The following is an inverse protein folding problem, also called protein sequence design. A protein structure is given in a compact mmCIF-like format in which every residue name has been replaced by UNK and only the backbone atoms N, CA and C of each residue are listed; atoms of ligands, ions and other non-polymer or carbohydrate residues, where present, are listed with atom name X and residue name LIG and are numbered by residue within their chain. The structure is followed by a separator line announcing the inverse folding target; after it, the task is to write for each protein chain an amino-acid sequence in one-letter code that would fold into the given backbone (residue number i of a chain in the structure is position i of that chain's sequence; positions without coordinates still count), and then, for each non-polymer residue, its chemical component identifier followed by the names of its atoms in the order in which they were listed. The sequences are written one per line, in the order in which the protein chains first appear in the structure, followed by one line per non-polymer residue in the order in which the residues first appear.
data_IF_833252879296
#
_entry.id   IF_833252879296
#
_cell.length_a   1.000
_cell.length_b   1.000
_cell.length_c   1.000
_cell.angle_alpha   90.00
_cell.angle_beta   90.00
_cell.angle_gamma   90.00
#
_symmetry.space_group_name_H-M   'P 1'
#
loop_
_entity.id
_entity.type
_entity.pdbx_description
1 polymer ?
#
# COMPACT_ATOMS: atom_id res chain seq x y z
N UNK A 1 -16.96 7.79 17.54
CA UNK A 1 -16.46 6.68 17.07
C UNK A 1 -15.10 6.51 17.32
N UNK A 2 -13.62 6.15 18.08
CA UNK A 2 -12.75 6.24 18.15
C UNK A 2 -11.82 5.23 17.38
N UNK A 3 -10.64 6.13 16.62
CA UNK A 3 -9.65 4.94 15.91
C UNK A 3 -8.61 4.82 17.15
N UNK A 4 -8.51 3.39 17.38
CA UNK A 4 -7.58 3.32 18.06
C UNK A 4 -5.89 2.76 17.69
N UNK A 5 -5.70 3.25 15.81
CA UNK A 5 -4.36 2.40 15.47
C UNK A 5 -4.08 3.62 15.11
N UNK A 6 -4.48 5.12 14.92
CA UNK A 6 -4.45 6.46 14.20
C UNK A 6 -2.93 6.87 14.52
N UNK A 7 -2.84 7.25 16.38
CA UNK A 7 -1.90 7.23 16.54
C UNK A 7 -0.47 7.11 17.03
N UNK A 8 -1.18 5.11 17.02
CA UNK A 8 0.19 4.48 18.04
C UNK A 8 1.37 4.21 17.16
N UNK A 9 1.52 4.48 15.73
CA UNK A 9 2.83 4.53 15.08
C UNK A 9 3.03 5.40 13.79
N UNK A 10 1.97 6.78 13.49
CA UNK A 10 1.44 7.31 12.97
C UNK A 10 2.35 7.16 11.45
N UNK A 11 3.57 7.36 11.08
CA UNK A 11 4.47 7.53 10.30
C UNK A 11 4.60 5.97 9.70
N UNK A 12 4.92 4.52 10.45
CA UNK A 12 5.48 3.26 10.18
C UNK A 12 4.08 2.72 9.79
N UNK A 13 3.17 3.24 10.62
CA UNK A 13 2.01 2.00 10.40
C UNK A 13 0.78 2.94 9.95
N UNK A 14 -0.05 2.73 8.84
CA UNK A 14 -1.14 2.90 8.48
C UNK A 14 -2.11 2.23 7.84
N UNK A 15 -1.42 0.73 7.73
CA UNK A 15 -2.10 -0.64 7.08
C UNK A 15 -2.15 -1.63 8.32
N UNK A 16 -3.00 -1.92 8.56
CA UNK A 16 -3.33 -2.64 10.07
C UNK A 16 -4.37 -4.07 9.90
N UNK A 17 -4.21 -5.03 10.25
CA UNK A 17 -5.39 -5.97 10.55
C UNK A 17 -5.23 -6.03 12.20
N UNK A 18 -6.57 -6.67 12.74
CA UNK A 18 -6.25 -6.86 14.24
C UNK A 18 -6.94 -8.46 14.49
N UNK A 19 -6.89 -9.04 15.10
CA UNK A 19 -7.46 -10.65 16.00
C UNK A 19 -7.62 -10.11 17.56
N UNK A 20 -8.81 -10.77 17.59
CA UNK A 20 -9.18 -10.45 18.98
C UNK A 20 -9.19 -11.80 19.28
N UNK A 21 -8.84 -11.98 21.12
CA UNK A 21 -8.97 -13.40 21.77
C UNK A 21 -10.25 -13.65 21.92
N UNK A 22 -10.65 -14.59 22.59
CA UNK A 22 -12.17 -14.95 22.74
C UNK A 22 -12.25 -14.08 23.83
N UNK A 23 -14.06 -13.22 23.86
CA UNK A 23 -13.95 -12.59 24.58
C UNK A 23 -13.76 -11.24 24.67
N UNK A 24 -12.74 -10.93 23.40
CA UNK A 24 -12.09 -9.78 23.54
C UNK A 24 -11.58 -9.17 24.47
N UNK A 25 -10.62 -9.74 25.45
CA UNK A 25 -9.71 -9.39 26.33
C UNK A 25 -8.94 -9.05 26.44
N UNK A 26 -8.00 -9.27 25.12
CA UNK A 26 -6.84 -8.87 24.05
C UNK A 26 -7.17 -8.87 22.80
N UNK A 27 -6.42 -8.30 21.89
CA UNK A 27 -6.33 -8.70 20.61
C UNK A 27 -4.66 -8.04 20.35
N UNK A 28 -4.54 -9.06 19.38
CA UNK A 28 -2.99 -8.83 18.21
C UNK A 28 -3.32 -7.81 17.25
N UNK A 29 -2.47 -7.01 17.43
CA UNK A 29 -2.39 -5.57 15.94
C UNK A 29 -1.69 -5.55 15.37
N UNK A 30 -1.69 -6.23 14.07
CA UNK A 30 -0.59 -6.16 13.09
C UNK A 30 -0.20 -5.19 12.39
N UNK A 31 0.66 -4.23 12.33
CA UNK A 31 1.00 -3.04 11.43
C UNK A 31 1.82 -3.85 10.31
N UNK A 32 1.20 -3.81 9.24
CA UNK A 32 2.15 -4.09 7.55
C UNK A 32 2.55 -3.22 6.71
N UNK A 33 2.20 -1.94 7.40
CA UNK A 33 3.04 -1.07 6.39
C UNK A 33 2.68 0.71 6.89
N UNK A 34 3.58 1.79 6.28
CA UNK A 34 4.35 1.42 4.91
C UNK A 34 5.33 1.19 5.49
N UNK A 35 6.16 1.29 7.33
CA UNK A 35 7.27 0.68 7.35
C UNK A 35 7.63 -0.26 7.99
N UNK A 36 8.14 -1.03 8.35
CA UNK A 36 8.60 -2.20 8.56
C UNK A 36 7.37 -2.78 9.66
N UNK A 37 7.02 -3.86 8.97
CA UNK A 37 5.68 -4.83 9.69
C UNK A 37 6.07 -4.74 11.41
N UNK A 38 5.23 -4.87 12.25
CA UNK A 38 5.38 -4.90 13.25
C UNK A 38 4.07 -5.92 14.69
N UNK A 39 4.14 -6.63 14.93
CA UNK A 39 2.38 -7.13 15.93
C UNK A 39 2.77 -6.90 17.34
N UNK A 40 1.57 -6.71 17.61
CA UNK A 40 1.94 -6.01 19.34
C UNK A 40 0.17 -7.04 19.80
N UNK A 41 0.42 -6.94 21.09
CA UNK A 41 -0.86 -6.95 21.98
C UNK A 41 -1.26 -6.55 22.60
N UNK A 42 -2.48 -6.01 22.62
CA UNK A 42 -3.22 -4.59 23.54
C UNK A 42 -4.20 -5.28 24.10
N UNK A 43 -4.39 -4.58 25.56
CA UNK A 43 -5.30 -4.71 26.54
C UNK A 43 -7.24 -4.34 25.45
N UNK A 44 -7.87 -5.29 25.64
CA UNK A 44 -8.90 -5.45 24.43
C UNK A 44 -10.02 -3.89 25.10
N UNK A 45 -9.87 -3.45 26.69
CA UNK A 45 -10.89 -2.45 27.32
C UNK A 45 -10.01 -0.96 27.45
N UNK A 46 -8.71 -1.23 28.12
CA UNK A 46 -7.67 -0.24 27.74
C UNK A 46 -7.11 0.30 26.67
N UNK A 47 -7.35 -0.61 25.46
CA UNK A 47 -6.56 -0.28 24.31
C UNK A 47 -4.32 -0.09 24.57
N UNK A 48 -4.20 -0.54 25.42
CA UNK A 48 -2.74 -0.54 26.11
C UNK A 48 -1.75 -1.05 25.88
N UNK A 49 -0.44 -0.96 24.98
CA UNK A 49 0.16 -2.34 24.10
C UNK A 49 0.28 -3.04 25.41
N UNK A 50 0.83 -4.42 25.46
CA UNK A 50 1.39 -4.91 26.76
C UNK A 50 2.49 -5.66 26.49
N UNK A 51 2.31 -5.68 24.81
CA UNK A 51 4.21 -6.64 24.59
C UNK A 51 4.02 -6.59 22.74
N UNK A 52 4.94 -6.42 22.81
CA UNK A 52 5.35 -6.45 21.30
C UNK A 52 5.99 -7.98 20.85
N UNK A 53 5.35 -8.67 19.55
CA UNK A 53 5.49 -10.18 19.88
C UNK A 53 6.79 -9.78 18.57
N UNK A 54 6.43 -9.71 17.48
CA UNK A 54 7.69 -9.90 16.57
C UNK A 54 7.86 -8.06 16.04
N UNK A 55 9.00 -7.51 15.79
CA UNK A 55 9.59 -5.84 15.44
C UNK A 55 10.50 -6.40 14.15
N UNK A 56 10.42 -7.61 13.73
CA UNK A 56 11.32 -7.20 12.42
C UNK A 56 12.58 -6.66 12.34
N UNK A 57 13.00 -6.72 13.87
CA UNK A 57 14.52 -6.22 13.52
C UNK A 57 15.57 -6.31 13.16
N UNK A 58 15.93 -7.93 13.26
CA UNK A 58 17.29 -8.61 12.19
C UNK A 58 16.66 -7.90 10.81
N UNK A 59 15.50 -8.16 9.87
CA UNK A 59 15.08 -7.77 9.07
C UNK A 59 15.53 -5.95 8.61
N UNK A 60 15.38 -5.23 9.61
CA UNK A 60 15.37 -3.91 9.55
C UNK A 60 16.84 -3.69 9.67
N UNK A 61 17.78 -4.25 10.17
CA UNK A 61 18.97 -4.35 10.44
C UNK A 61 20.18 -4.66 8.97
N UNK A 62 19.53 -5.53 8.02
CA UNK A 62 19.58 -5.62 6.97
C UNK A 62 19.41 -5.10 5.62
N UNK A 63 18.40 -4.65 5.45
CA UNK A 63 17.20 -3.23 5.17
C UNK A 63 18.85 -1.78 5.14
N UNK A 64 19.63 -1.74 6.02
CA UNK A 64 20.43 -0.45 6.37
C UNK A 64 20.91 -0.32 4.93
N UNK A 65 21.78 -1.30 4.87
CA UNK A 65 22.30 -1.83 3.59
C UNK A 65 21.81 -1.83 2.41
N UNK A 66 20.90 -1.51 2.13
CA UNK A 66 20.34 -1.90 0.50
C UNK A 66 19.59 -0.41 0.51
N UNK A 67 19.63 0.52 -0.72
CA UNK A 67 19.00 1.13 -1.07
C UNK A 67 17.81 1.25 -1.13
N UNK A 68 17.01 1.30 -0.63
CA UNK A 68 15.30 1.45 -0.70
C UNK A 68 15.09 2.45 -1.46
N UNK A 69 14.07 1.70 -2.63
CA UNK A 69 13.04 3.15 -3.30
C UNK A 69 12.38 3.62 -2.63
N UNK A 70 11.72 4.95 -2.96
CA UNK A 70 10.77 6.21 -2.68
C UNK A 70 9.83 5.65 -2.70
N UNK A 71 8.00 5.53 -1.84
CA UNK A 71 6.99 5.08 -2.15
C UNK A 71 6.48 6.49 -2.44
N UNK A 72 5.79 7.10 -3.46
CA UNK A 72 5.29 8.11 -3.59
C UNK A 72 3.89 7.86 -4.05
N UNK A 73 2.60 8.41 -2.97
CA UNK A 73 1.24 7.82 -3.28
C UNK A 73 0.42 9.48 -3.94
N UNK A 74 -0.57 8.94 -4.30
CA UNK A 74 -1.16 10.42 -5.16
C UNK A 74 -3.03 9.72 -5.63
N UNK A 75 -2.85 10.66 -6.31
CA UNK A 75 -4.37 10.27 -7.36
C UNK A 75 -4.86 11.93 -8.16
N UNK A 76 -5.66 11.47 -8.86
CA UNK A 76 -5.95 12.21 -9.86
C UNK A 76 -7.22 11.86 -10.65
N UNK A 77 -8.12 12.55 -10.90
CA UNK A 77 -9.25 12.81 -10.91
C UNK A 77 -9.80 12.54 -12.72
N UNK A 78 -11.03 11.39 -12.61
CA UNK A 78 -11.27 11.65 -14.43
C UNK A 78 -12.94 11.25 -13.83
N UNK A 79 -13.74 11.67 -14.81
CA UNK A 79 -15.38 11.84 -14.59
C UNK A 79 -16.00 11.61 -13.13
N UNK A 80 -15.45 12.66 -12.65
CA UNK A 80 -15.41 12.81 -11.02
C UNK A 80 -15.33 11.73 -10.20
N UNK A 81 -14.39 10.24 -10.69
CA UNK A 81 -13.97 9.74 -9.89
C UNK A 81 -12.32 9.96 -9.66
N UNK A 82 -11.85 9.74 -8.41
CA UNK A 82 -10.44 9.52 -8.23
C UNK A 82 -9.77 8.41 -8.62
N UNK A 83 -8.30 8.18 -9.27
CA UNK A 83 -8.11 6.82 -9.11
C UNK A 83 -6.52 6.89 -8.42
N UNK A 84 -6.47 6.23 -7.79
CA UNK A 84 -5.17 6.43 -6.74
C UNK A 84 -3.82 5.51 -7.72
N UNK A 85 -2.79 5.90 -7.60
CA UNK A 85 -1.26 5.44 -7.39
C UNK A 85 -0.94 5.46 -6.47
N UNK A 86 0.20 4.22 -6.63
CA UNK A 86 1.34 4.45 -6.20
C UNK A 86 2.77 4.32 -7.14
N UNK A 87 3.52 4.93 -6.71
CA UNK A 87 4.91 5.24 -7.76
C UNK A 87 6.33 4.68 -6.45
N UNK A 88 7.19 3.83 -6.90
CA UNK A 88 8.26 3.21 -6.79
C UNK A 88 8.75 4.22 -7.12
N UNK A 89 10.03 4.77 -6.75
CA UNK A 89 11.27 5.85 -7.18
C UNK A 89 12.07 5.35 -7.28
N UNK A 90 13.29 6.05 -8.05
CA UNK A 90 14.57 4.85 -7.52
C UNK A 90 15.32 5.90 -6.21
N UNK A 91 15.82 5.43 -5.80
CA UNK A 91 16.53 5.88 -4.74
C UNK A 91 17.76 7.46 -4.67
N UNK A 92 17.27 8.62 -4.34
CA UNK A 92 17.95 9.66 -4.96
C UNK A 92 17.24 10.24 -6.13
N UNK A 93 15.96 9.88 -5.97
CA UNK A 93 15.34 10.09 -7.55
C UNK A 93 15.48 12.18 -7.96
N UNK A 94 16.13 11.48 -8.92
CA UNK A 94 16.31 13.54 -9.97
C UNK A 94 15.05 13.89 -10.60
N UNK A 95 14.12 14.94 -10.39
CA UNK A 95 13.24 15.12 -11.36
C UNK A 95 13.25 15.51 -12.91
N UNK A 96 14.72 15.60 -12.84
CA UNK A 96 15.71 16.57 -14.16
C UNK A 96 16.02 15.17 -15.16
N UNK A 97 16.20 13.95 -14.55
CA UNK A 97 16.34 12.81 -15.21
C UNK A 97 14.97 11.89 -16.14
N UNK A 98 15.16 11.25 -17.64
CA UNK A 98 14.31 10.62 -17.57
C UNK A 98 14.71 9.03 -17.26
N UNK A 99 13.06 8.55 -16.50
CA UNK A 99 13.54 7.06 -16.36
C UNK A 99 13.06 6.52 -17.01
N UNK A 100 13.53 4.67 -17.10
CA UNK A 100 12.15 3.95 -18.09
C UNK A 100 10.95 3.65 -16.66
N UNK A 101 9.75 3.75 -17.38
CA UNK A 101 8.63 3.08 -16.59
C UNK A 101 7.76 1.93 -17.00
N UNK A 102 7.86 1.49 -15.75
CA UNK A 102 7.02 -0.09 -15.72
C UNK A 102 5.83 0.57 -15.20
N UNK A 103 4.69 -0.13 -15.80
CA UNK A 103 3.49 0.01 -15.48
C UNK A 103 3.37 -1.21 -15.01
N UNK A 104 3.07 -1.68 -13.61
CA UNK A 104 2.39 -2.81 -13.24
C UNK A 104 1.09 -3.29 -12.84
N UNK A 105 0.37 -3.38 -13.77
CA UNK A 105 -1.25 -3.98 -14.01
C UNK A 105 -1.87 -5.26 -13.01
N UNK A 106 -2.61 -5.57 -12.15
CA UNK A 106 -3.37 -6.70 -11.79
C UNK A 106 -4.92 -6.02 -12.33
N UNK A 107 -5.51 -5.42 -11.93
CA UNK A 107 -6.41 -4.74 -12.49
C UNK A 107 -8.01 -5.15 -12.49
N UNK A 108 -7.71 -6.41 -11.46
CA UNK A 108 -9.07 -7.75 -11.20
C UNK A 108 -9.87 -6.82 -10.63
N UNK A 109 -11.51 -7.14 -10.67
CA UNK A 109 -12.55 -7.58 -9.90
C UNK A 109 -12.06 -7.28 -8.38
N UNK A 110 -12.97 -6.11 -7.72
CA UNK A 110 -12.67 -6.50 -5.99
C UNK A 110 -11.44 -6.43 -5.62
N UNK A 111 -10.36 -5.84 -6.45
CA UNK A 111 -9.08 -5.93 -5.84
C UNK A 111 -8.72 -4.63 -5.32
N UNK A 112 -6.91 -4.20 -4.99
CA UNK A 112 -6.59 -2.88 -4.68
C UNK A 112 -5.04 -3.55 -4.93
N UNK A 113 -4.29 -2.54 -5.22
CA UNK A 113 -2.93 -2.43 -5.50
C UNK A 113 -1.98 -1.70 -4.65
N UNK A 114 -2.69 0.01 -5.00
CA UNK A 114 -2.44 0.62 -4.20
C UNK A 114 -2.57 0.80 -2.84
N UNK A 115 -1.99 0.25 -2.06
CA UNK A 115 -1.71 -0.02 -0.47
C UNK A 115 -0.99 0.39 0.43
N UNK A 116 -0.73 1.12 1.49
CA UNK A 116 0.19 1.37 2.34
C UNK A 116 0.88 0.14 3.15
N UNK A 117 0.53 -0.75 2.14
CA UNK A 117 1.62 -2.01 2.76
C UNK A 117 3.10 -2.17 2.51
N UNK A 118 3.63 -2.36 3.34
CA UNK A 118 5.61 -2.93 3.22
C UNK A 118 4.90 -3.98 2.45
N UNK A 119 6.07 -3.65 0.95
CA UNK A 119 6.51 -4.89 0.01
C UNK A 119 8.13 -4.62 -0.45
N UNK A 120 8.83 -5.74 0.17
CA UNK A 120 10.12 -5.86 -0.60
C UNK A 120 10.16 -7.23 -1.33
N UNK A 121 10.31 -6.99 -3.17
CA UNK A 121 10.48 -8.03 -3.96
C UNK A 121 11.34 -7.29 -5.13
N UNK A 122 10.66 -7.79 -6.28
CA UNK A 122 11.27 -8.12 -7.76
C UNK A 122 11.25 -5.97 -8.00
N UNK A 123 9.87 -5.63 -7.87
CA UNK A 123 9.77 -4.18 -8.22
C UNK A 123 10.71 -3.31 -7.19
N UNK A 124 10.68 -3.54 -5.97
CA UNK A 124 11.61 -2.43 -5.24
C UNK A 124 13.41 -2.58 -5.62
N UNK A 125 13.39 -4.01 -6.29
CA UNK A 125 15.02 -4.37 -6.92
C UNK A 125 14.95 -3.37 -8.08
N UNK A 126 13.99 -3.95 -8.79
CA UNK A 126 14.28 -3.05 -10.69
C UNK A 126 14.24 -1.01 -10.08
N UNK A 127 13.36 -0.66 -9.46
CA UNK A 127 13.76 0.83 -8.56
C UNK A 127 14.87 1.13 -7.72
N UNK A 128 15.08 0.18 -7.34
CA UNK A 128 16.30 -0.06 -5.99
C UNK A 128 17.63 0.42 -7.17
N UNK A 129 17.78 -0.67 -7.98
CA UNK A 129 19.36 -1.59 -9.03
C UNK A 129 19.45 -0.93 -10.38
N UNK A 130 17.76 -0.87 -10.81
CA UNK A 130 18.13 -0.78 -12.25
C UNK A 130 17.07 0.58 -12.56
N UNK A 131 17.26 1.78 -11.66
CA UNK A 131 16.72 3.09 -11.63
C UNK A 131 15.16 3.20 -12.76
N UNK A 132 14.03 2.32 -12.59
CA UNK A 132 13.12 1.95 -13.19
C UNK A 132 12.58 2.61 -12.09
N UNK A 133 11.44 3.31 -12.67
CA UNK A 133 10.26 3.73 -11.81
C UNK A 133 8.94 2.36 -12.47
N UNK A 134 8.68 2.66 -11.06
CA UNK A 134 7.31 1.12 -11.42
C UNK A 134 6.26 2.14 -10.68
N UNK A 135 4.92 2.30 -11.53
CA UNK A 135 4.02 2.41 -11.03
C UNK A 135 2.99 1.38 -10.96
N UNK A 136 2.22 2.06 -10.31
CA UNK A 136 0.54 0.71 -10.28
C UNK A 136 -0.71 1.62 -9.83
N UNK A 137 -1.68 1.31 -10.21
CA UNK A 137 -3.23 2.44 -10.61
C UNK A 137 -3.94 1.24 -10.28
N UNK A 138 -4.84 1.82 -9.49
CA UNK A 138 -6.30 1.79 -8.89
C UNK A 138 -7.31 1.95 -9.87
N UNK A 139 -7.91 1.05 -10.96
CA UNK A 139 -8.52 1.63 -11.72
C UNK A 139 -9.97 1.23 -11.54
N UNK A 140 -11.11 1.60 -12.33
CA UNK A 140 -12.22 1.26 -11.99
C UNK A 140 -12.55 -0.51 -12.08
N UNK A 141 -13.25 -0.66 -10.84
CA UNK A 141 -13.73 -2.17 -10.97
C UNK A 141 -12.68 -2.60 -9.63
N UNK A 142 -11.67 -1.85 -9.22
CA UNK A 142 -11.10 -2.32 -8.18
C UNK A 142 -11.92 -1.63 -6.47
N UNK A 143 -11.20 -2.11 -5.46
CA UNK A 143 -12.23 -2.29 -4.17
C UNK A 143 -12.01 -1.27 -3.34
N UNK A 144 -12.90 -0.76 -2.58
CA UNK A 144 -12.47 -0.02 -1.22
C UNK A 144 -12.44 1.59 -1.17
N UNK A 145 -13.44 1.96 -2.93
CA UNK A 145 -13.81 3.27 -3.33
C UNK A 145 -15.07 3.20 -3.60
N UNK A 146 -15.78 2.36 -2.83
CA UNK A 146 -17.43 1.94 -3.07
C UNK A 146 -17.83 1.69 -4.12
N UNK A 147 -19.06 1.04 -4.32
CA UNK A 147 -19.76 0.29 -5.34
C UNK A 147 -19.91 0.76 -6.59
N UNK A 148 -20.15 1.97 -6.90
CA UNK A 148 -20.30 2.86 -7.91
C UNK A 148 -18.72 2.72 -8.66
N UNK A 149 -17.68 2.99 -7.87
CA UNK A 149 -16.16 2.46 -8.27
C UNK A 149 -16.04 1.08 -9.25
N UNK A 150 -16.46 -0.05 -8.04
CA UNK A 150 -16.22 -1.73 -7.90
C UNK A 150 -16.97 -2.04 -9.07
N UNK A 151 -17.91 -1.77 -9.13
CA UNK A 151 -19.16 -2.27 -10.32
C UNK A 151 -19.25 -1.35 -11.10
N UNK A 152 -18.47 -0.63 -11.90
CA UNK A 152 -18.26 0.40 -13.10
C UNK A 152 -17.68 -0.78 -14.46
N UNK A 153 -17.03 -1.68 -14.14
CA UNK A 153 -16.87 -2.94 -15.05
C UNK A 153 -17.47 -4.14 -15.31
N UNK A 154 -18.84 -4.05 -14.77
CA UNK A 154 -19.89 -5.22 -14.45
C UNK A 154 -20.34 -5.10 -16.37
N UNK A 155 -20.55 -6.42 -16.44
CA UNK A 155 -20.70 -6.57 -17.99
C UNK A 155 -19.97 -6.04 -19.25
N UNK A 156 -18.63 -5.62 -18.80
CA UNK A 156 -17.93 -5.08 -19.50
C UNK A 156 -16.26 -4.86 -19.03
N UNK A 157 -15.77 -6.50 -18.66
CA UNK A 157 -14.19 -6.73 -18.08
C UNK A 157 -13.71 -6.23 -19.33
N UNK A 158 -12.31 -5.87 -19.12
CA UNK A 158 -10.80 -5.50 -19.65
C UNK A 158 -11.26 -4.40 -20.78
N UNK A 159 -12.45 -3.65 -20.71
CA UNK A 159 -12.69 -2.55 -21.17
C UNK A 159 -12.20 -1.31 -20.62
N UNK A 160 -12.51 -1.30 -19.33
CA UNK A 160 -12.78 0.03 -18.45
C UNK A 160 -11.53 0.15 -17.96
N UNK A 161 -10.89 -0.86 -17.66
CA UNK A 161 -9.48 -1.21 -16.85
C UNK A 161 -8.78 -0.79 -17.90
N UNK A 162 -8.60 -1.19 -18.99
CA UNK A 162 -7.67 -1.02 -20.09
C UNK A 162 -7.38 0.39 -20.80
N UNK A 163 -8.85 1.32 -20.26
CA UNK A 163 -8.99 2.74 -20.48
C UNK A 163 -8.28 3.67 -19.65
N UNK A 164 -8.28 3.10 -18.29
CA UNK A 164 -7.94 4.05 -17.12
C UNK A 164 -6.34 3.44 -16.98
N UNK A 165 -6.14 2.17 -17.49
CA UNK A 165 -4.56 1.99 -17.24
C UNK A 165 -3.92 2.95 -18.23
N UNK A 166 -4.62 3.14 -19.78
CA UNK A 166 -3.71 4.15 -20.39
C UNK A 166 -4.32 5.35 -20.19
N UNK A 167 -5.13 5.94 -19.59
CA UNK A 167 -5.36 7.20 -19.43
C UNK A 167 -4.38 7.60 -18.45
N UNK A 168 -3.73 7.10 -17.53
CA UNK A 168 -3.09 6.84 -16.52
C UNK A 168 -1.43 7.00 -16.65
N UNK A 169 -0.86 6.75 -17.42
CA UNK A 169 0.14 6.79 -18.56
C UNK A 169 0.65 7.97 -19.46
N UNK A 170 -0.71 9.02 -20.14
CA UNK A 170 -0.71 9.77 -20.77
C UNK A 170 -0.61 10.79 -19.39
#
# INVERSE_FOLDING_TARGET
MQCLSCTLRKTNCQYYYARFSTNAKYYSLYCNGPGLPITTIHNGTTNKELKVLEDNSKLGEQLRTVRMPEQKFGNFKRNGMAFWYKMTLPPYFDKSKKYPLLIYVYGGPCSQEVTAAFSFGWRTYLSGSEDIIVASVDGRGTAYQGDHFMHAVYKRLGTLEVEDQIFAVR
#
